data_IF_678007178340
#
_entry.id   IF_678007178340
#
_cell.length_a   1.000
_cell.length_b   1.000
_cell.length_c   1.000
_cell.angle_alpha   90.00
_cell.angle_beta   90.00
_cell.angle_gamma   90.00
#
_symmetry.space_group_name_H-M   'P 1'
#
loop_
_entity.id
_entity.type
_entity.pdbx_description
1 polymer ?
#
# COMPACT_ATOMS: atom_id res chain seq x y z
N UNK A 1 -11.86 -10.31 -10.95
CA UNK A 1 -10.61 -10.51 -10.83
C UNK A 1 -9.60 -10.31 -11.60
N UNK A 2 -8.14 -9.15 -11.12
CA UNK A 2 -7.54 -8.87 -11.81
C UNK A 2 -6.48 -9.71 -12.79
N UNK A 3 -6.32 -9.68 -13.94
CA UNK A 3 -5.34 -10.19 -14.65
C UNK A 3 -3.71 -9.74 -14.91
N UNK A 4 -3.12 -10.51 -14.32
CA UNK A 4 -1.84 -10.29 -14.43
C UNK A 4 -1.27 -10.30 -15.62
N UNK A 5 -0.86 -8.93 -16.40
CA UNK A 5 0.03 -8.99 -17.43
C UNK A 5 1.36 -8.98 -17.51
N UNK A 6 2.15 -10.59 -17.98
CA UNK A 6 3.76 -10.03 -17.95
C UNK A 6 3.47 -9.09 -19.22
N UNK A 7 4.11 -8.25 -19.38
CA UNK A 7 4.26 -6.87 -19.86
C UNK A 7 5.48 -6.56 -19.67
N UNK A 8 6.04 -5.05 -20.45
CA UNK A 8 6.60 -4.09 -20.16
C UNK A 8 5.97 -2.75 -19.80
N UNK A 9 6.46 -2.13 -19.00
CA UNK A 9 5.92 -0.75 -18.23
C UNK A 9 7.17 0.55 -18.38
N UNK A 10 6.61 1.35 -18.96
CA UNK A 10 7.01 2.48 -19.49
C UNK A 10 7.12 3.70 -19.25
N UNK A 11 7.20 4.94 -18.07
CA UNK A 11 8.52 4.23 -16.88
C UNK A 11 8.11 3.21 -16.40
N UNK A 12 9.01 2.12 -16.08
CA UNK A 12 8.70 1.32 -14.76
C UNK A 12 8.11 1.73 -13.41
N UNK A 13 7.79 0.69 -12.66
CA UNK A 13 7.00 1.19 -11.66
C UNK A 13 8.14 1.88 -10.50
N UNK A 14 9.17 1.03 -10.32
CA UNK A 14 10.22 1.36 -9.61
C UNK A 14 10.77 3.28 -10.13
N UNK A 15 10.84 3.15 -11.16
CA UNK A 15 11.60 4.40 -12.23
C UNK A 15 10.18 5.76 -11.28
N UNK A 16 9.01 5.56 -11.80
CA UNK A 16 8.03 6.06 -11.27
C UNK A 16 8.41 6.64 -9.82
N UNK A 17 8.47 5.62 -8.24
CA UNK A 17 8.36 5.69 -7.05
C UNK A 17 10.15 6.32 -7.29
N UNK A 18 11.21 6.23 -7.62
CA UNK A 18 12.70 7.13 -7.78
C UNK A 18 12.06 8.54 -7.31
N UNK A 19 11.34 8.73 -8.90
CA UNK A 19 11.25 10.11 -8.50
C UNK A 19 9.98 11.04 -7.61
N UNK A 20 8.99 10.11 -7.44
CA UNK A 20 7.89 10.56 -6.42
C UNK A 20 8.52 10.40 -4.96
N UNK A 21 8.97 9.04 -4.02
CA UNK A 21 9.33 9.33 -2.99
C UNK A 21 10.08 9.86 -2.17
N UNK A 22 11.41 10.94 -3.05
CA UNK A 22 11.73 11.87 -2.14
C UNK A 22 10.73 13.31 -1.87
N UNK A 23 9.62 13.09 -2.18
CA UNK A 23 8.45 14.85 -2.58
C UNK A 23 7.60 13.90 -0.88
N UNK A 24 7.87 12.58 -0.30
CA UNK A 24 7.02 12.32 0.60
C UNK A 24 7.54 12.54 2.19
N UNK A 25 6.97 12.98 3.28
CA UNK A 25 7.28 13.59 4.54
C UNK A 25 7.45 12.24 5.15
N UNK A 26 7.02 11.06 5.18
CA UNK A 26 7.74 10.05 5.54
C UNK A 26 8.50 9.42 5.07
N UNK A 27 9.61 9.60 3.90
CA UNK A 27 10.18 9.04 2.90
C UNK A 27 11.58 9.46 4.59
N UNK A 28 12.63 8.21 3.84
CA UNK A 28 13.92 8.35 5.27
C UNK A 28 15.49 8.15 4.46
N UNK A 29 15.19 7.92 3.31
CA UNK A 29 16.46 7.73 2.09
C UNK A 29 16.74 9.06 1.78
N UNK A 30 17.68 8.69 0.70
CA UNK A 30 18.66 9.80 -0.05
C UNK A 30 17.44 10.92 -0.78
N UNK A 31 18.29 11.71 -1.18
CA UNK A 31 17.23 12.45 -2.59
C UNK A 31 17.67 11.68 -3.81
N UNK A 32 18.54 10.67 -4.31
CA UNK A 32 18.10 9.75 -5.08
C UNK A 32 17.93 8.13 -4.65
N UNK A 33 16.63 8.04 -4.77
CA UNK A 33 16.56 6.22 -3.82
C UNK A 33 16.82 5.26 -4.89
N UNK A 34 17.57 4.16 -3.85
CA UNK A 34 17.71 3.13 -4.69
C UNK A 34 17.33 1.75 -4.90
N UNK A 35 16.19 1.79 -5.33
CA UNK A 35 14.83 0.82 -5.10
C UNK A 35 14.72 -0.67 -5.99
N UNK A 36 14.61 -1.51 -4.88
CA UNK A 36 14.43 -3.14 -5.09
C UNK A 36 13.17 -3.26 -4.52
N UNK A 37 11.90 -3.92 -5.63
CA UNK A 37 10.93 -4.83 -5.15
C UNK A 37 11.36 -6.19 -4.47
N UNK A 38 10.35 -5.82 -3.37
CA UNK A 38 10.70 -6.60 -1.74
C UNK A 38 9.40 -7.36 -1.58
N UNK A 39 8.47 -7.37 -2.36
CA UNK A 39 7.11 -7.72 -2.17
C UNK A 39 5.96 -7.51 -1.98
N UNK A 40 4.69 -7.58 -1.21
CA UNK A 40 3.78 -6.79 -1.80
C UNK A 40 2.31 -8.19 -1.93
N UNK A 41 1.01 -7.06 -2.02
CA UNK A 41 0.22 -7.86 -2.26
C UNK A 41 -0.92 -7.09 -3.57
N UNK A 42 -2.04 -7.57 -4.08
CA UNK A 42 -3.29 -7.15 -4.88
C UNK A 42 -4.02 -7.36 -4.06
N UNK A 43 -5.13 -6.10 -4.79
CA UNK A 43 -6.86 -6.51 -4.18
C UNK A 43 -7.49 -6.11 -5.60
N UNK A 44 -8.76 -7.13 -5.71
CA UNK A 44 -9.69 -6.49 -6.79
C UNK A 44 -10.09 -5.70 -6.79
N UNK A 45 -10.32 -4.99 -7.94
CA UNK A 45 -11.53 -3.94 -8.01
C UNK A 45 -12.54 -4.53 -8.64
N UNK A 46 -13.71 -4.72 -8.03
CA UNK A 46 -15.18 -5.18 -7.96
C UNK A 46 -15.66 -4.88 -9.28
N UNK A 47 -14.92 -3.52 -10.37
CA UNK A 47 -15.56 -3.51 -11.66
C UNK A 47 -14.85 -3.94 -12.46
N UNK A 48 -13.23 -4.10 -12.04
CA UNK A 48 -12.34 -4.61 -12.98
C UNK A 48 -11.80 -3.43 -13.69
N UNK A 49 -11.76 -2.06 -13.33
CA UNK A 49 -11.28 -0.98 -14.36
C UNK A 49 -9.89 -0.30 -13.44
N UNK A 50 -9.60 -0.37 -11.98
CA UNK A 50 -8.74 -0.20 -11.40
C UNK A 50 -7.96 -1.12 -11.07
N UNK A 51 -6.50 -0.88 -11.33
CA UNK A 51 -5.35 -1.61 -10.92
C UNK A 51 -5.01 -1.49 -9.20
N UNK A 52 -4.97 -2.62 -8.46
CA UNK A 52 -4.91 -1.90 -6.84
C UNK A 52 -3.33 -3.16 -6.70
N UNK A 53 -2.57 -2.70 -5.99
CA UNK A 53 -1.21 -2.95 -5.63
C UNK A 53 -1.15 -2.40 -4.09
N UNK A 54 -0.81 -3.02 -3.41
CA UNK A 54 0.44 -2.41 -2.38
C UNK A 54 1.88 -2.81 -2.06
N UNK A 55 2.46 -2.43 -3.44
CA UNK A 55 4.08 -2.34 -3.32
C UNK A 55 5.07 -2.52 -2.22
N UNK A 56 5.76 -3.38 -1.93
CA UNK A 56 7.02 -3.02 -0.86
C UNK A 56 8.14 -3.11 -1.89
N UNK A 57 8.39 -1.78 -1.49
CA UNK A 57 10.16 -1.50 -2.01
C UNK A 57 11.06 -1.06 -0.94
N UNK A 58 12.07 -1.40 -1.20
CA UNK A 58 13.19 -1.37 -0.30
C UNK A 58 14.51 -0.49 -1.04
N UNK A 59 14.58 0.33 -0.64
CA UNK A 59 15.31 1.39 -0.61
C UNK A 59 17.15 1.13 0.19
N UNK A 60 18.31 1.33 -0.63
CA UNK A 60 19.31 1.05 0.16
C UNK A 60 20.41 2.52 -0.14
N UNK A 61 19.82 3.13 -0.81
CA UNK A 61 20.71 4.78 -1.12
C UNK A 61 21.26 5.18 0.07
N UNK A 62 20.49 4.75 1.45
CA UNK A 62 20.91 5.71 2.98
C UNK A 62 21.69 4.43 3.05
N UNK A 63 22.22 4.96 4.60
CA UNK A 63 23.25 4.20 5.19
C UNK A 63 23.01 2.81 6.35
N UNK A 64 21.10 2.30 6.13
CA UNK A 64 20.69 1.55 6.61
C UNK A 64 19.27 1.21 5.37
N UNK A 65 19.38 -0.01 5.04
CA UNK A 65 18.29 -0.40 4.64
C UNK A 65 16.87 0.34 4.67
N UNK A 66 15.49 0.72 3.91
CA UNK A 66 14.03 1.02 4.91
C UNK A 66 13.26 0.62 3.83
N UNK A 67 12.61 -0.49 3.76
CA UNK A 67 11.95 -1.27 3.14
C UNK A 67 10.17 -0.01 3.36
N UNK A 68 9.40 0.16 1.87
CA UNK A 68 8.54 1.12 1.82
C UNK A 68 7.19 0.38 1.61
N UNK A 69 5.86 0.53 2.33
CA UNK A 69 5.10 0.06 1.68
C UNK A 69 4.21 1.25 1.15
N UNK A 70 3.78 0.95 -0.54
CA UNK A 70 3.35 1.75 -1.66
C UNK A 70 2.21 1.29 -2.50
N UNK A 71 0.67 1.68 -1.66
CA UNK A 71 -0.26 1.21 -2.29
C UNK A 71 -0.49 2.47 -3.56
N UNK A 72 -0.85 1.50 -4.47
CA UNK A 72 -0.60 2.14 -5.93
C UNK A 72 -2.30 1.63 -6.55
N UNK A 73 -2.40 2.56 -7.40
CA UNK A 73 -4.07 2.61 -8.20
C UNK A 73 -3.47 2.90 -9.25
N UNK A 74 -4.05 2.26 -10.53
CA UNK A 74 -3.62 2.15 -11.73
C UNK A 74 -4.54 2.47 -12.96
N UNK A 75 -5.62 3.53 -12.88
CA UNK A 75 -6.18 3.51 -13.70
C UNK A 75 -6.10 3.59 -15.71
N UNK A 76 -7.23 3.57 -16.30
CA UNK A 76 -6.71 3.92 -17.85
C UNK A 76 -7.63 5.45 -18.02
N UNK A 77 -7.25 6.09 -16.84
CA UNK A 77 -8.03 7.55 -17.37
C UNK A 77 -7.65 8.46 -16.42
N UNK A 78 -7.32 9.71 -16.21
CA UNK A 78 -6.95 10.55 -15.03
C UNK A 78 -8.24 10.35 -13.99
N UNK A 79 -7.70 10.70 -13.04
CA UNK A 79 -8.62 11.15 -12.06
C UNK A 79 -8.84 12.56 -11.74
N UNK A 80 -9.93 12.84 -11.81
CA UNK A 80 -10.04 13.91 -11.20
C UNK A 80 -10.11 14.83 -10.05
N UNK A 81 -9.14 15.29 -9.56
CA UNK A 81 -9.15 16.11 -7.79
C UNK A 81 -8.02 15.49 -7.71
N UNK A 82 -7.59 13.94 -7.64
CA UNK A 82 -6.59 13.49 -7.29
C UNK A 82 -5.25 14.20 -8.01
N UNK A 83 -4.80 14.97 -8.40
CA UNK A 83 -3.62 15.60 -9.54
C UNK A 83 -2.26 15.75 -8.34
N UNK A 84 -2.62 15.80 -7.19
CA UNK A 84 -1.38 15.91 -5.59
C UNK A 84 -1.21 14.15 -5.60
N UNK A 85 -2.32 13.54 -6.03
CA UNK A 85 -1.82 12.24 -5.87
C UNK A 85 -0.98 11.32 -6.90
N UNK A 86 -0.97 12.43 -8.04
CA UNK A 86 -0.13 11.55 -9.08
C UNK A 86 0.76 10.76 -8.57
N UNK A 87 1.54 9.96 -8.98
CA UNK A 87 2.44 8.98 -9.12
C UNK A 87 3.55 9.41 -10.40
N UNK A 88 2.92 9.36 -11.55
CA UNK A 88 2.94 9.69 -13.03
C UNK A 88 2.54 8.98 -13.98
N UNK A 89 3.03 8.84 -14.80
CA UNK A 89 2.12 8.32 -16.00
C UNK A 89 3.24 7.36 -16.44
N UNK A 90 2.47 5.89 -17.42
CA UNK A 90 3.06 5.02 -17.93
C UNK A 90 2.33 4.04 -19.04
N UNK A 91 3.09 3.52 -19.72
CA UNK A 91 2.54 2.59 -20.93
C UNK A 91 3.01 1.59 -20.99
N UNK A 92 1.46 0.79 -20.64
CA UNK A 92 1.26 -0.38 -20.50
C UNK A 92 1.27 -1.45 -22.10
N UNK A 93 2.14 -2.15 -22.04
CA UNK A 93 2.34 -3.22 -23.41
C UNK A 93 0.72 -3.30 -23.87
N UNK A 94 -0.13 -4.11 -23.05
CA UNK A 94 -1.44 -4.56 -23.26
C UNK A 94 -2.63 -3.48 -22.74
N UNK A 95 -2.12 -2.86 -22.02
CA UNK A 95 -3.61 -1.83 -21.18
C UNK A 95 -3.03 -0.71 -21.98
N UNK A 96 -2.09 -0.02 -22.92
CA UNK A 96 -2.24 1.34 -23.20
C UNK A 96 -1.58 2.25 -22.19
N UNK A 97 -1.75 3.54 -21.82
CA UNK A 97 -1.46 4.67 -21.47
C UNK A 97 -2.36 4.19 -19.76
N UNK A 98 -1.37 4.34 -18.43
CA UNK A 98 -1.97 4.27 -17.40
C UNK A 98 -1.60 5.50 -16.32
N UNK A 99 -2.11 5.45 -15.97
CA UNK A 99 -2.20 6.89 -14.46
C UNK A 99 -1.86 6.19 -13.24
N UNK A 100 -1.06 6.31 -12.59
CA UNK A 100 -0.53 5.88 -11.05
C UNK A 100 -0.81 6.79 -10.07
N UNK A 101 -1.64 6.67 -9.21
CA UNK A 101 -2.09 7.68 -7.74
C UNK A 101 -1.35 6.96 -6.90
N UNK A 102 -0.95 7.48 -5.98
CA UNK A 102 -0.72 6.95 -4.59
C UNK A 102 -2.51 6.92 -4.02
N UNK A 103 -2.49 5.38 -3.59
CA UNK A 103 -3.93 4.97 -3.75
C UNK A 103 -4.39 5.07 -2.97
N UNK A 104 -3.74 5.93 -1.26
CA UNK A 104 -4.39 6.24 -0.57
C UNK A 104 -5.72 7.57 -0.35
N UNK A 105 -5.04 8.01 -1.86
CA UNK A 105 -6.02 9.02 -2.39
C UNK A 105 -7.13 8.54 -3.26
N UNK A 106 -6.95 7.04 -3.67
CA UNK A 106 -7.98 6.40 -4.45
C UNK A 106 -9.56 6.03 -3.97
N UNK A 107 -10.58 6.44 -4.58
CA UNK A 107 -11.90 5.82 -3.78
C UNK A 107 -11.86 4.18 -3.81
N UNK A 108 -11.16 3.75 -4.91
CA UNK A 108 -11.69 2.36 -5.17
C UNK A 108 -10.65 1.43 -4.36
N UNK A 109 -9.28 2.24 -4.56
CA UNK A 109 -8.23 1.27 -3.52
C UNK A 109 -8.90 1.44 -2.13
N UNK A 110 -9.24 2.98 -1.58
CA UNK A 110 -9.33 2.99 -0.01
C UNK A 110 -10.87 1.79 0.21
N UNK A 111 -12.08 1.66 -0.65
CA UNK A 111 -12.91 0.61 -0.34
C UNK A 111 -12.58 -0.16 -0.22
N UNK A 112 -11.52 -1.22 -1.27
CA UNK A 112 -11.01 -2.14 -0.78
C UNK A 112 -9.92 -2.45 0.06
N UNK A 113 -9.40 -1.85 0.47
CA UNK A 113 -8.15 -1.68 1.74
C UNK A 113 -9.36 -2.25 3.28
N UNK A 114 -10.57 -1.10 2.84
CA UNK A 114 -12.11 -1.26 3.94
C UNK A 114 -12.49 -2.78 4.08
N UNK A 115 -13.03 -3.17 3.01
CA UNK A 115 -13.48 -4.51 2.64
C UNK A 115 -12.35 -5.61 3.08
N UNK A 116 -11.04 -5.14 2.90
CA UNK A 116 -10.12 -6.37 3.20
C UNK A 116 -10.17 -6.64 4.62
N UNK A 117 -10.04 -5.43 5.29
CA UNK A 117 -10.39 -5.08 7.12
C UNK A 117 -11.47 -5.49 7.64
N UNK A 118 -12.67 -5.61 6.93
CA UNK A 118 -13.94 -6.51 6.85
C UNK A 118 -13.71 -7.68 6.44
N UNK A 119 -12.87 -8.65 6.14
CA UNK A 119 -12.74 -10.02 5.50
C UNK A 119 -13.73 -9.67 4.57
N UNK A 120 -13.90 -9.09 3.58
CA UNK A 120 -14.69 -8.85 2.62
C UNK A 120 -14.12 -8.93 1.33
N UNK A 121 -12.98 -8.58 1.06
CA UNK A 121 -11.60 -8.84 0.13
C UNK A 121 -10.30 -9.47 0.55
N UNK A 122 -10.31 -10.40 -0.32
CA UNK A 122 -9.10 -11.07 -0.05
C UNK A 122 -8.07 -10.67 -0.75
N UNK A 123 -6.30 -10.54 -0.20
CA UNK A 123 -5.26 -10.37 -0.79
C UNK A 123 -4.94 -11.30 -1.51
N UNK A 124 -4.50 -10.90 -2.63
CA UNK A 124 -4.01 -11.63 -4.15
C UNK A 124 -2.74 -11.70 -4.28
N UNK A 125 -2.15 -13.29 -4.36
CA UNK A 125 -0.57 -12.97 -5.10
C UNK A 125 -0.47 -11.75 -6.31
N UNK A 126 1.14 -10.90 -6.10
CA UNK A 126 1.27 -9.60 -6.32
C UNK A 126 1.97 -10.05 -7.83
N UNK A 127 2.36 -11.16 -8.44
CA UNK A 127 2.38 -11.76 -9.54
C UNK A 127 1.78 -13.08 -10.21
N UNK A 128 0.82 -13.97 -9.30
CA UNK A 128 0.46 -14.56 -10.06
C UNK A 128 -1.46 -14.48 -9.83
N UNK A 129 -1.79 -14.93 -11.19
CA UNK A 129 -3.07 -14.89 -11.13
C UNK A 129 -4.40 -15.47 -10.49
N UNK A 130 -5.36 -15.07 -9.93
CA UNK A 130 -6.29 -16.13 -9.32
C UNK A 130 -5.37 -16.28 -8.23
N UNK A 131 -4.64 -16.18 -7.11
CA UNK A 131 -4.04 -16.60 -6.31
C UNK A 131 -3.64 -16.02 -4.78
N UNK A 132 -4.31 -16.51 -4.14
CA UNK A 132 -4.58 -16.14 -2.24
C UNK A 132 -2.82 -15.72 -1.91
N UNK A 133 -2.62 -14.01 -1.48
CA UNK A 133 -1.83 -14.26 -1.12
C UNK A 133 -1.65 -14.74 0.62
N UNK A 134 -1.09 -15.70 0.61
CA UNK A 134 -1.18 -16.41 1.53
C UNK A 134 -0.43 -15.59 2.98
N UNK A 135 0.81 -15.01 2.92
CA UNK A 135 1.78 -14.06 3.82
C UNK A 135 0.71 -12.86 4.10
N UNK A 136 -0.24 -12.84 3.99
CA UNK A 136 -0.84 -11.28 4.56
C UNK A 136 -1.85 -11.88 5.53
N UNK A 137 -1.95 -11.31 6.86
CA UNK A 137 -2.81 -11.69 7.30
C UNK A 137 -4.01 -10.03 7.84
N UNK A 138 -5.14 -10.28 8.38
CA UNK A 138 -5.77 -9.90 8.35
C UNK A 138 -6.51 -10.04 9.62
N UNK A 139 -6.49 -9.42 10.67
CA UNK A 139 -7.30 -9.52 11.73
C UNK A 139 -7.87 -8.44 12.23
N UNK A 140 -9.35 -8.41 12.77
CA UNK A 140 -10.29 -7.61 13.20
C UNK A 140 -11.11 -7.82 14.16
N UNK A 141 -11.18 -7.95 15.26
CA UNK A 141 -12.32 -8.64 16.38
C UNK A 141 -13.29 -8.22 16.31
N UNK A 142 -13.62 -7.05 15.89
CA UNK A 142 -15.50 -5.73 15.91
C UNK A 142 -15.73 -6.15 14.24
N UNK A 143 -17.10 -6.57 14.32
CA UNK A 143 -17.79 -7.17 13.41
C UNK A 143 -18.38 -5.13 13.23
N UNK A 144 -18.67 -5.02 11.85
CA UNK A 144 -19.26 -3.90 11.58
C UNK A 144 -18.79 -3.03 10.26
N UNK A 145 -19.52 -2.14 9.54
CA UNK A 145 -19.04 -1.63 8.73
C UNK A 145 -18.27 -0.26 8.99
N UNK A 146 -16.95 -0.06 8.40
CA UNK A 146 -16.26 1.20 8.51
C UNK A 146 -16.79 2.00 7.15
N UNK A 147 -16.65 3.09 7.57
CA UNK A 147 -17.33 4.62 6.58
C UNK A 147 -15.86 4.53 5.30
N UNK A 148 -16.13 4.23 4.16
CA UNK A 148 -15.04 4.56 3.04
C UNK A 148 -14.99 6.23 2.77
N UNK A 149 -15.87 6.99 3.49
CA UNK A 149 -15.46 8.36 3.71
C UNK A 149 -14.12 9.02 4.68
N UNK A 150 -13.18 8.75 4.02
CA UNK A 150 -11.98 9.25 4.56
C UNK A 150 -11.45 10.18 4.05
N UNK A 151 -10.64 11.12 5.32
CA UNK A 151 -9.45 12.11 4.91
C UNK A 151 -8.28 11.62 5.42
N UNK A 152 -7.59 12.12 4.75
CA UNK A 152 -6.29 11.47 4.12
C UNK A 152 -4.95 12.58 4.55
N UNK A 153 -4.19 11.65 5.70
CA UNK A 153 -3.31 12.97 5.93
C UNK A 153 -1.79 12.08 6.60
N UNK A 154 -0.82 12.86 5.47
CA UNK A 154 0.99 12.28 5.51
C UNK A 154 1.24 12.90 6.91
N UNK A 155 2.12 11.98 7.73
CA UNK A 155 3.19 12.35 8.53
C UNK A 155 4.68 11.87 8.19
N UNK A 156 5.39 11.56 9.59
CA UNK A 156 6.60 10.96 9.12
C UNK A 156 6.93 9.32 9.48
N UNK A 157 5.89 9.07 10.34
CA UNK A 157 5.33 7.44 9.86
C UNK A 157 4.49 6.84 9.06
N UNK A 158 3.63 7.97 8.04
CA UNK A 158 3.23 7.12 6.83
C UNK A 158 1.89 8.00 6.88
N UNK A 159 0.69 7.20 6.59
CA UNK A 159 -0.83 7.77 6.18
C UNK A 159 -1.34 7.48 7.31
N UNK A 160 -2.22 8.04 7.06
CA UNK A 160 -3.50 8.24 7.97
C UNK A 160 -4.76 8.29 6.96
N UNK A 161 -5.66 7.31 7.30
CA UNK A 161 -7.06 7.44 6.43
C UNK A 161 -8.39 7.71 8.06
N UNK A 162 -8.79 8.70 7.93
CA UNK A 162 -9.49 9.38 9.49
C UNK A 162 -10.99 9.07 8.77
N UNK A 163 -11.86 8.29 9.25
CA UNK A 163 -13.54 8.54 9.16
C UNK A 163 -13.53 9.97 9.91
N UNK A 164 -14.85 10.28 8.96
CA UNK A 164 -15.95 11.61 10.05
C UNK A 164 -16.23 10.85 11.57
N UNK A 165 -16.51 10.19 12.12
CA UNK A 165 -16.32 9.68 13.39
C UNK A 165 -14.94 9.10 13.90
N UNK A 166 -13.69 9.82 13.40
CA UNK A 166 -12.70 9.71 14.42
C UNK A 166 -11.87 8.28 14.46
N UNK A 167 -12.15 7.37 13.38
CA UNK A 167 -11.51 5.89 13.38
C UNK A 167 -10.51 6.27 12.50
N UNK A 168 -9.54 5.84 12.85
CA UNK A 168 -8.08 5.96 12.00
C UNK A 168 -7.64 4.42 11.24
N UNK A 169 -7.12 4.72 10.17
CA UNK A 169 -6.93 3.29 9.18
C UNK A 169 -5.51 4.35 9.61
N UNK A 170 -4.41 3.88 10.05
CA UNK A 170 -3.10 3.93 9.88
C UNK A 170 -2.53 3.11 9.01
N UNK A 171 -1.96 3.87 7.64
CA UNK A 171 -1.04 2.85 7.06
C UNK A 171 0.32 3.24 7.55
N UNK A 172 1.51 2.25 7.62
CA UNK A 172 2.95 2.40 7.88
C UNK A 172 3.16 2.29 6.23
N UNK A 173 4.25 3.69 6.18
CA UNK A 173 4.68 3.90 4.76
C UNK A 173 6.08 3.16 5.31
N UNK A 174 7.29 3.72 6.23
CA UNK A 174 8.30 3.03 6.59
C UNK A 174 7.68 1.90 7.06
N UNK A 175 8.15 0.95 7.22
CA UNK A 175 8.02 -0.49 7.35
C UNK A 175 8.70 -0.94 8.74
N UNK A 176 8.52 -1.33 9.71
CA UNK A 176 9.17 -1.85 10.71
C UNK A 176 9.34 -3.36 10.99
N UNK A 177 10.64 -3.54 10.71
CA UNK A 177 10.42 -5.06 10.95
C UNK A 177 10.02 -5.54 12.42
N UNK A 178 9.09 -7.16 12.34
CA UNK A 178 9.11 -6.99 13.97
C UNK A 178 9.52 -7.28 14.64
N UNK A 179 10.16 -6.75 15.80
CA UNK A 179 11.18 -8.18 16.96
C UNK A 179 10.61 -9.75 16.92
N UNK A 180 11.63 -10.20 17.03
CA UNK A 180 12.05 -12.03 17.05
C UNK A 180 10.82 -12.55 16.23
N UNK A 181 10.30 -11.71 15.13
CA UNK A 181 8.99 -12.52 14.37
C UNK A 181 7.90 -12.83 14.84
N UNK A 182 7.62 -12.23 16.16
CA UNK A 182 6.37 -12.04 16.71
C UNK A 182 5.87 -10.47 16.42
N UNK A 183 4.77 -10.67 15.33
CA UNK A 183 4.15 -9.10 15.41
C UNK A 183 3.28 -8.78 16.55
N UNK A 184 3.54 -7.48 17.19
CA UNK A 184 2.23 -7.26 18.08
C UNK A 184 1.73 -6.07 17.47
N UNK A 185 0.37 -5.60 17.64
CA UNK A 185 -0.30 -4.58 17.68
C UNK A 185 0.10 -3.43 17.72
N UNK A 186 0.20 -2.21 17.71
CA UNK A 186 0.10 -0.72 18.47
C UNK A 186 -0.96 -1.48 19.29
N UNK A 187 -0.81 -0.97 20.92
CA UNK A 187 -1.51 -0.73 21.78
C UNK A 187 -2.95 0.39 21.08
N UNK A 188 -4.06 -0.73 21.46
CA UNK A 188 -5.21 0.07 21.08
C UNK A 188 -6.13 0.17 19.56
N UNK A 189 -4.96 -1.25 18.83
CA UNK A 189 -5.39 -1.39 17.71
C UNK A 189 -6.38 -2.53 17.45
N UNK A 190 -7.65 -2.11 17.06
CA UNK A 190 -8.56 -2.44 16.69
C UNK A 190 -9.04 -3.39 15.39
N UNK A 191 -7.70 -3.53 14.68
CA UNK A 191 -7.72 -4.44 13.25
C UNK A 191 -6.58 -3.93 13.01
N UNK A 192 -6.20 -5.10 12.12
CA UNK A 192 -4.64 -5.14 11.20
C UNK A 192 -4.22 -5.97 10.00
N UNK A 193 -3.84 -5.16 9.54
CA UNK A 193 -3.21 -5.97 8.01
C UNK A 193 -1.50 -5.97 8.30
N UNK A 194 -1.21 -7.41 8.26
CA UNK A 194 0.01 -7.48 8.39
C UNK A 194 0.40 -8.68 7.04
N UNK A 195 2.00 -8.39 7.07
CA UNK A 195 2.65 -8.79 5.41
C UNK A 195 4.24 -9.28 5.90
N UNK A 196 4.87 -9.63 5.30
CA UNK A 196 6.32 -10.13 5.27
C UNK A 196 6.77 -9.58 3.75
N UNK A 197 8.15 -9.35 3.53
CA UNK A 197 8.83 -8.55 2.22
C UNK A 197 10.14 -9.46 2.52
N UNK A 198 10.90 -9.90 1.50
CA UNK A 198 11.93 -10.03 1.52
C UNK A 198 13.27 -8.52 1.61
N UNK A 199 14.25 -8.83 2.67
CA UNK A 199 15.09 -7.93 2.81
C UNK A 199 16.20 -7.94 1.82
N UNK A 200 17.67 -7.25 1.98
CA UNK A 200 18.57 -7.08 1.01
C UNK A 200 19.24 -8.18 1.40
N UNK A 201 19.48 -8.94 2.38
CA UNK A 201 20.53 -9.63 2.40
C UNK A 201 19.44 -11.41 2.16
N UNK A 202 18.46 -11.12 1.82
CA UNK A 202 17.69 -12.18 1.18
C UNK A 202 16.94 -13.28 2.62
N UNK A 203 17.13 -12.39 3.68
CA UNK A 203 16.00 -12.41 4.92
C UNK A 203 14.70 -12.17 4.87
N UNK A 204 13.64 -13.27 5.75
CA UNK A 204 12.55 -12.50 5.46
C UNK A 204 11.59 -11.92 6.34
N UNK A 205 11.68 -10.73 6.24
CA UNK A 205 11.31 -9.75 7.24
C UNK A 205 9.66 -9.83 7.45
N UNK A 206 8.87 -9.60 8.52
CA UNK A 206 7.71 -9.17 8.36
C UNK A 206 7.02 -8.49 9.54
N UNK A 207 5.69 -7.92 9.03
CA UNK A 207 5.30 -6.26 10.17
C UNK A 207 4.12 -5.76 9.64
N UNK A 208 3.37 -4.74 9.90
CA UNK A 208 2.03 -4.20 10.19
C UNK A 208 2.60 -3.29 8.93
N UNK A 209 1.24 -3.67 7.89
CA UNK A 209 0.88 -2.62 7.06
C UNK A 209 0.18 -1.54 7.35
N UNK A 210 -0.82 -2.06 7.84
CA UNK A 210 -1.69 -1.28 7.99
C UNK A 210 -2.37 -1.47 9.74
N UNK A 211 -3.12 -0.96 10.61
CA UNK A 211 -3.93 -1.24 11.66
C UNK A 211 -5.06 0.46 11.70
N UNK A 212 -6.11 -0.45 12.55
CA UNK A 212 -7.23 0.64 13.18
C UNK A 212 -7.40 0.89 14.43
N UNK A 213 -7.09 1.82 14.54
CA UNK A 213 -7.76 2.50 16.21
C UNK A 213 -8.75 3.05 16.14
N UNK A 214 -9.05 3.61 17.20
CA UNK A 214 -9.89 4.87 17.67
C UNK A 214 -9.06 5.77 17.72
N UNK A 215 -9.75 6.94 17.48
CA UNK A 215 -8.92 8.86 17.06
C UNK A 215 -9.03 9.08 18.99
N UNK A 216 -7.84 9.57 19.77
CA UNK A 216 -7.83 9.79 20.77
C UNK A 216 -8.96 11.08 20.95
N UNK A 217 -10.26 10.69 21.72
CA UNK A 217 -10.57 12.07 22.31
C UNK A 217 -9.90 13.12 22.78
N UNK A 218 -9.57 13.85 22.00
CA UNK A 218 -9.53 15.15 22.48
C UNK A 218 -10.20 16.37 23.07
#
# INVERSE_FOLDING_TARGET
>A
MAVIHHTTLKPAKLELLTAWLPSRPWYRGAAEPELAKAGGFRLDDPQGAVGIEFMVVTDVSGPRPVAYLVPLAYRGAPLEGAEHALVGTMEHGVLGQRWAYDGCHDPVLVAQLVALIEGRAQAQDPNVSDTPAQEIVVSRPEEGSLSTDLTVTDDREGTALTTPQGLVLRLHRPLQPAADGLFVPPQGATGHVAGSWEAPDGTRAQGVFAFLHGGSRA
#
